data_IF_375106766862
#
_entry.id   IF_375106766862
#
_cell.length_a   1.000
_cell.length_b   1.000
_cell.length_c   1.000
_cell.angle_alpha   90.00
_cell.angle_beta   90.00
_cell.angle_gamma   90.00
#
_symmetry.space_group_name_H-M   'P 1'
#
loop_
_entity.id
_entity.type
_entity.pdbx_description
1 polymer ?
#
# COMPACT_ATOMS: atom_id res chain seq x y z
N UNK A 1 -17.19 -2.71 -30.43
CA UNK A 1 -16.22 -2.63 -29.25
C UNK A 1 -16.72 -1.50 -28.62
N UNK A 2 -16.57 -1.88 -27.20
CA UNK A 2 -17.28 -0.65 -26.50
C UNK A 2 -16.23 0.47 -26.26
N UNK A 3 -16.34 1.58 -25.96
CA UNK A 3 -15.58 2.35 -26.15
C UNK A 3 -14.81 2.61 -24.61
N UNK A 4 -15.69 2.62 -23.66
CA UNK A 4 -15.33 2.13 -22.32
C UNK A 4 -15.90 1.40 -21.57
N UNK A 5 -15.34 0.65 -20.62
CA UNK A 5 -15.65 -0.07 -19.25
C UNK A 5 -16.37 0.86 -18.53
N UNK A 6 -17.12 0.10 -17.68
CA UNK A 6 -17.96 1.04 -16.50
C UNK A 6 -17.46 -0.18 -15.53
N UNK A 7 -17.25 0.45 -14.10
CA UNK A 7 -17.05 -0.48 -12.80
C UNK A 7 -17.39 0.65 -12.07
N UNK A 8 -18.46 0.00 -10.97
CA UNK A 8 -19.13 0.89 -9.37
C UNK A 8 -19.04 0.21 -8.49
N UNK A 9 -18.53 1.20 -7.62
CA UNK A 9 -17.73 0.27 -6.19
C UNK A 9 -18.14 1.71 -5.02
N UNK A 10 -18.08 0.81 -3.38
CA UNK A 10 -18.40 1.54 -2.61
C UNK A 10 -17.08 2.40 -2.50
N UNK A 11 -17.66 3.82 -2.01
CA UNK A 11 -16.65 4.85 -2.13
C UNK A 11 -15.56 4.91 -1.12
N UNK A 12 -16.04 4.39 -0.09
CA UNK A 12 -15.17 4.77 1.25
C UNK A 12 -14.54 3.05 1.40
N UNK A 13 -14.51 1.90 1.05
CA UNK A 13 -13.77 0.74 0.58
C UNK A 13 -12.86 0.97 -0.77
N UNK A 14 -13.32 1.85 -1.57
CA UNK A 14 -12.01 2.24 -2.71
C UNK A 14 -10.94 3.07 -2.15
N UNK A 15 -11.68 4.41 -1.56
CA UNK A 15 -10.96 5.46 -0.85
C UNK A 15 -9.90 4.76 0.40
N UNK A 16 -10.11 3.91 1.11
CA UNK A 16 -9.16 3.31 1.78
C UNK A 16 -7.93 2.51 1.04
N UNK A 17 -8.71 1.72 0.14
CA UNK A 17 -7.73 0.68 -0.77
C UNK A 17 -6.50 1.59 -1.97
N UNK A 18 -7.42 3.25 -2.32
CA UNK A 18 -6.15 3.74 -3.01
C UNK A 18 -5.32 4.19 -2.03
N UNK A 19 -5.64 4.48 -1.39
CA UNK A 19 -4.74 5.26 0.34
C UNK A 19 -3.72 4.18 0.35
N UNK A 20 -4.01 3.24 0.65
CA UNK A 20 -3.22 1.88 0.95
C UNK A 20 -1.85 2.08 -0.21
N UNK A 21 -2.71 1.98 -1.35
CA UNK A 21 -2.03 1.99 -2.62
C UNK A 21 -0.96 2.70 -2.86
N UNK A 22 -0.95 4.01 -2.64
CA UNK A 22 -0.31 5.54 -2.72
C UNK A 22 0.57 5.41 -1.66
N UNK A 23 -0.21 4.83 -0.56
CA UNK A 23 1.07 4.72 0.83
C UNK A 23 2.69 3.54 0.29
N UNK A 24 2.27 2.78 -0.53
CA UNK A 24 3.40 1.73 -1.06
C UNK A 24 3.78 2.06 -2.13
N UNK A 25 3.55 2.79 -2.79
CA UNK A 25 3.96 2.99 -4.61
C UNK A 25 5.16 3.89 -4.05
N UNK A 26 5.92 3.95 -5.24
CA UNK A 26 7.16 4.70 -4.88
C UNK A 26 6.79 6.09 -5.47
N UNK A 27 7.92 7.02 -5.37
CA UNK A 27 7.35 8.42 -5.70
C UNK A 27 8.52 8.14 -7.26
N UNK A 28 9.23 7.23 -7.92
CA UNK A 28 9.84 7.32 -8.91
C UNK A 28 9.61 6.56 -10.05
N UNK A 29 9.59 6.80 -10.95
CA UNK A 29 9.45 5.51 -12.08
C UNK A 29 10.31 4.54 -12.37
N UNK A 30 10.15 3.10 -12.61
CA UNK A 30 9.07 3.11 -13.43
C UNK A 30 7.69 2.00 -11.94
N UNK A 31 7.91 2.12 -11.55
CA UNK A 31 7.60 1.31 -10.01
C UNK A 31 6.29 2.63 -9.10
N UNK A 32 5.84 3.72 -10.13
CA UNK A 32 5.15 4.97 -9.41
C UNK A 32 3.88 4.39 -9.77
N UNK A 33 3.62 3.38 -9.69
CA UNK A 33 2.45 3.28 -10.45
C UNK A 33 0.94 2.68 -9.23
N UNK A 34 -0.16 2.65 -9.76
CA UNK A 34 -0.77 1.95 -8.96
C UNK A 34 -1.99 1.01 -10.45
N UNK A 35 -1.89 -0.48 -9.92
CA UNK A 35 -2.77 -1.05 -10.78
C UNK A 35 -4.12 -1.15 -10.22
N UNK A 36 -5.34 -1.43 -10.50
CA UNK A 36 -6.59 -1.71 -10.56
C UNK A 36 -6.92 -2.92 -11.50
N UNK A 37 -7.18 -4.25 -10.86
CA UNK A 37 -7.37 -5.36 -11.74
C UNK A 37 -8.93 -6.07 -11.60
N UNK A 38 -9.45 -6.50 -11.95
CA UNK A 38 -11.00 -7.01 -11.85
C UNK A 38 -10.64 -8.21 -11.56
N UNK A 39 -11.11 -9.10 -10.25
CA UNK A 39 -10.50 -10.28 -10.04
C UNK A 39 -12.17 -10.50 -9.49
N UNK A 40 -12.74 -11.97 -10.55
CA UNK A 40 -14.09 -12.52 -10.49
C UNK A 40 -15.36 -11.06 -10.02
N UNK A 41 -15.81 -10.83 -9.33
CA UNK A 41 -16.96 -9.58 -8.83
C UNK A 41 -15.77 -8.54 -8.05
N UNK A 42 -14.85 -8.34 -7.79
CA UNK A 42 -14.04 -7.56 -6.87
C UNK A 42 -13.17 -6.67 -8.06
N UNK A 43 -13.24 -5.58 -7.70
CA UNK A 43 -11.76 -4.23 -8.11
C UNK A 43 -10.74 -4.59 -7.07
N UNK A 44 -9.89 -5.11 -7.22
CA UNK A 44 -8.46 -4.73 -6.73
C UNK A 44 -7.60 -3.74 -7.36
N UNK A 45 -7.33 -2.80 -6.20
CA UNK A 45 -6.12 -2.25 -6.36
C UNK A 45 -5.09 -1.90 -5.70
N UNK A 46 -3.51 -2.57 -6.47
CA UNK A 46 -2.41 -2.54 -5.94
C UNK A 46 -1.35 -1.56 -6.36
N UNK A 47 -0.37 -2.00 -5.63
CA UNK A 47 0.62 -1.36 -5.77
C UNK A 47 2.13 -2.18 -4.98
N UNK A 48 3.26 -1.99 -5.79
CA UNK A 48 4.41 -2.62 -5.36
C UNK A 48 5.75 -1.41 -5.68
N UNK A 49 6.99 -1.66 -4.54
CA UNK A 49 7.59 -1.32 -5.12
C UNK A 49 9.10 -2.83 -5.31
N UNK A 50 10.04 -2.50 -5.29
CA UNK A 50 11.14 -3.58 -5.23
C UNK A 50 11.36 -4.78 -3.46
N UNK A 51 10.82 -4.33 -2.86
CA UNK A 51 11.05 -4.83 -1.27
C UNK A 51 9.18 -5.14 -1.04
N UNK A 52 8.04 -4.06 -1.10
CA UNK A 52 6.88 -4.06 -0.47
C UNK A 52 6.11 -4.62 -1.96
N UNK A 53 4.59 -5.13 -1.53
CA UNK A 53 3.49 -5.27 -2.48
C UNK A 53 2.09 -5.31 -1.64
N UNK A 54 1.20 -4.70 -2.15
CA UNK A 54 -0.21 -4.63 -1.42
C UNK A 54 -1.50 -4.73 -2.68
N UNK A 55 -2.10 -5.17 -2.47
CA UNK A 55 -3.69 -5.18 -2.55
C UNK A 55 -4.83 -5.07 -1.92
N UNK A 56 -5.51 -4.60 -2.10
CA UNK A 56 -6.70 -4.14 -1.78
C UNK A 56 -8.36 -4.63 -2.48
N UNK A 57 -8.95 -5.70 -1.58
CA UNK A 57 -10.83 -5.76 -2.64
C UNK A 57 -11.00 -4.69 -2.21
N UNK A 58 -11.90 -4.08 -3.36
CA UNK A 58 -12.87 -3.38 -3.20
C UNK A 58 -14.22 -4.13 -3.54
N UNK A 59 -15.33 -3.82 -3.20
CA UNK A 59 -16.64 -4.48 -3.34
C UNK A 59 -16.98 -4.08 -4.48
N UNK A 60 -17.95 -4.43 -5.66
CA UNK A 60 -18.06 -3.99 -6.88
C UNK A 60 -19.98 -4.35 -6.73
N UNK A 61 -20.51 -3.59 -7.21
CA UNK A 61 -21.93 -3.08 -7.57
C UNK A 61 -22.38 -3.76 -8.78
N UNK A 62 -21.48 -3.13 -10.08
CA UNK A 62 -21.49 -3.00 -11.33
C UNK A 62 -19.94 -3.16 -12.16
N UNK A 63 -20.36 -4.15 -13.20
CA UNK A 63 -18.92 -4.28 -13.62
C UNK A 63 -19.54 -4.66 -15.50
N UNK A 64 -19.04 -3.94 -16.02
CA UNK A 64 -19.60 -3.84 -17.73
C UNK A 64 -17.77 -3.62 -18.38
N UNK A 65 -17.04 -4.63 -18.32
CA UNK A 65 -15.71 -4.65 -18.59
C UNK A 65 -15.06 -5.66 -19.62
N UNK A 66 -14.39 -4.64 -20.78
CA UNK A 66 -13.92 -5.10 -22.04
C UNK A 66 -12.56 -5.86 -20.95
N UNK A 67 -12.90 -7.36 -20.85
CA UNK A 67 -11.70 -8.23 -20.39
C UNK A 67 -10.50 -8.09 -21.56
N UNK A 68 -10.42 -7.85 -22.33
CA UNK A 68 -9.36 -8.06 -23.15
C UNK A 68 -8.42 -6.53 -23.32
N UNK A 69 -9.27 -5.56 -22.87
CA UNK A 69 -8.29 -4.06 -23.07
C UNK A 69 -8.05 -3.86 -21.50
N UNK A 70 -8.82 -4.09 -20.79
CA UNK A 70 -9.92 -3.43 -18.95
C UNK A 70 -9.16 -4.55 -18.11
N UNK A 71 -8.89 -5.26 -18.21
CA UNK A 71 -9.09 -6.35 -17.02
C UNK A 71 -7.91 -6.16 -15.74
N UNK A 72 -7.27 -5.47 -16.37
CA UNK A 72 -6.15 -4.25 -15.60
C UNK A 72 -6.41 -2.65 -16.06
N UNK A 73 -5.73 -1.88 -15.44
CA UNK A 73 -5.88 -0.86 -16.17
C UNK A 73 -4.69 0.00 -14.54
N UNK A 74 -3.81 0.62 -15.19
CA UNK A 74 -2.67 1.66 -14.25
C UNK A 74 -2.68 2.98 -14.30
N UNK A 75 -2.47 3.55 -13.48
CA UNK A 75 -2.49 5.26 -13.33
C UNK A 75 -0.81 5.29 -13.16
N UNK A 76 -0.27 6.57 -12.95
CA UNK A 76 0.88 6.95 -11.67
C UNK A 76 0.19 7.28 -10.66
N UNK A 77 1.27 7.18 -9.71
CA UNK A 77 0.80 7.48 -8.45
C UNK A 77 0.04 9.38 -8.15
N UNK A 78 1.16 9.93 -9.13
CA UNK A 78 0.38 11.72 -8.94
C UNK A 78 -0.89 11.06 -9.47
N UNK A 79 -1.49 10.38 -10.77
CA UNK A 79 -2.77 10.59 -10.85
C UNK A 79 -3.69 9.90 -9.97
N UNK A 80 -3.37 8.92 -9.22
CA UNK A 80 -4.35 8.24 -8.31
C UNK A 80 -4.39 9.92 -6.56
N UNK A 81 -3.59 10.50 -6.79
CA UNK A 81 -3.42 11.51 -5.87
C UNK A 81 -4.77 11.87 -6.17
N UNK A 82 -4.86 12.76 -7.54
CA UNK A 82 -5.28 13.13 -8.09
C UNK A 82 -6.94 12.94 -7.89
N UNK A 83 -7.03 11.83 -8.49
CA UNK A 83 -8.60 11.07 -8.05
C UNK A 83 -8.98 11.05 -6.64
N UNK A 84 -7.82 10.77 -5.60
CA UNK A 84 -8.04 11.01 -4.51
C UNK A 84 -8.49 12.21 -3.77
N UNK A 85 -8.26 12.85 -4.30
CA UNK A 85 -8.51 14.51 -4.34
C UNK A 85 -10.06 14.91 -4.57
N UNK A 86 -11.13 13.88 -5.06
CA UNK A 86 -12.28 14.32 -5.06
C UNK A 86 -13.00 13.66 -4.27
N UNK A 87 -13.18 15.15 -3.50
CA UNK A 87 -14.48 15.12 -2.52
C UNK A 87 -15.65 14.64 -2.71
N UNK A 88 -15.97 13.02 -1.98
CA UNK A 88 -17.68 12.96 -2.05
C UNK A 88 -18.61 13.53 -0.51
N UNK A 89 -19.47 13.55 -0.60
CA UNK A 89 -20.47 14.18 0.04
C UNK A 89 -21.54 13.64 0.07
N UNK A 90 -22.16 12.67 1.43
CA UNK A 90 -23.86 11.89 1.59
C UNK A 90 -24.56 13.55 1.29
N UNK A 91 -25.68 14.06 0.39
CA UNK A 91 -26.43 14.69 0.03
C UNK A 91 -27.71 14.42 1.49
N UNK A 92 -28.03 13.23 1.03
CA UNK A 92 -28.70 12.27 1.96
C UNK A 92 -28.28 11.90 3.40
N UNK A 93 -28.55 11.35 4.52
CA UNK A 93 -27.71 10.85 5.58
C UNK A 93 -27.75 9.04 5.10
N UNK A 94 -29.42 8.95 4.59
CA UNK A 94 -29.56 7.26 4.19
C UNK A 94 -28.80 6.93 2.54
N UNK A 95 -27.88 7.90 1.90
CA UNK A 95 -27.67 7.74 0.88
C UNK A 95 -26.02 6.60 1.24
N UNK A 96 -25.95 6.23 0.43
CA UNK A 96 -24.87 5.03 0.18
C UNK A 96 -24.04 5.83 -0.92
N UNK A 97 -22.65 6.04 -0.45
CA UNK A 97 -21.64 6.87 -0.99
C UNK A 97 -21.30 5.76 -2.43
N UNK A 98 -21.25 5.57 -3.54
CA UNK A 98 -20.82 5.22 -4.64
C UNK A 98 -20.23 5.62 -5.45
N UNK A 99 -19.00 5.41 -6.53
CA UNK A 99 -18.31 5.68 -7.42
C UNK A 99 -18.21 5.01 -8.62
N UNK A 100 -18.14 5.79 -9.90
CA UNK A 100 -18.03 4.94 -11.13
C UNK A 100 -16.24 5.29 -11.13
N UNK A 101 -16.05 4.52 -12.43
CA UNK A 101 -14.80 4.24 -12.98
C UNK A 101 -14.90 4.02 -14.60
N UNK A 102 -15.12 5.17 -15.23
CA UNK A 102 -15.10 4.53 -16.71
C UNK A 102 -14.07 4.13 -17.06
N UNK A 103 -13.25 3.14 -17.84
CA UNK A 103 -12.18 3.51 -18.16
C UNK A 103 -11.81 3.18 -19.64
N UNK A 104 -11.15 3.70 -20.42
CA UNK A 104 -10.92 4.06 -21.62
C UNK A 104 -9.24 3.71 -21.92
N UNK A 105 -8.89 3.66 -22.87
CA UNK A 105 -7.40 2.98 -23.42
C UNK A 105 -6.62 4.17 -23.09
N UNK A 106 -6.71 5.37 -23.02
CA UNK A 106 -5.78 6.48 -22.72
C UNK A 106 -6.16 6.90 -20.98
N UNK A 107 -7.74 7.01 -20.66
CA UNK A 107 -8.34 8.13 -19.46
C UNK A 107 -8.73 6.79 -18.72
N UNK A 108 -8.33 7.07 -17.38
CA UNK A 108 -10.13 6.40 -16.44
C UNK A 108 -10.79 7.95 -15.66
N UNK A 109 -11.82 7.96 -15.92
CA UNK A 109 -13.09 8.99 -15.47
C UNK A 109 -13.21 8.70 -14.00
N UNK A 110 -13.20 9.12 -12.96
CA UNK A 110 -13.97 8.86 -11.47
C UNK A 110 -15.25 9.50 -11.39
N UNK A 111 -16.86 9.09 -11.40
CA UNK A 111 -17.57 9.67 -11.35
C UNK A 111 -18.37 9.28 -9.59
N UNK A 112 -18.96 10.61 -9.14
CA UNK A 112 -19.76 10.37 -8.44
C UNK A 112 -21.24 9.80 -8.60
N UNK A 113 -21.41 8.56 -8.42
CA UNK A 113 -22.64 7.67 -8.33
C UNK A 113 -23.73 7.67 -7.58
N UNK A 114 -23.10 8.33 -6.28
CA UNK A 114 -24.27 8.70 -5.42
C UNK A 114 -25.77 9.19 -5.69
N UNK A 115 -26.73 8.75 -5.07
CA UNK A 115 -27.94 9.07 -4.64
C UNK A 115 -28.35 10.50 -6.38
N UNK A 116 -29.33 11.47 -6.33
CA UNK A 116 -29.45 11.85 -7.44
C UNK A 116 -28.66 12.42 -8.66
N UNK A 117 -27.07 12.70 -7.86
CA UNK A 117 -25.76 13.58 -8.25
C UNK A 117 -25.19 12.65 -8.94
N UNK A 118 -25.40 11.50 -10.36
CA UNK A 118 -25.18 10.88 -11.22
C UNK A 118 -24.30 11.48 -12.03
N UNK A 119 -22.54 11.38 -11.52
CA UNK A 119 -21.91 11.98 -12.39
C UNK A 119 -21.67 13.51 -12.85
N UNK A 120 -22.13 14.09 -11.37
CA UNK A 120 -22.38 15.85 -11.20
C UNK A 120 -20.97 16.11 -10.79
N UNK A 121 -20.16 15.11 -10.25
CA UNK A 121 -18.41 15.60 -9.66
C UNK A 121 -17.56 14.46 -10.33
N UNK A 122 -16.64 14.80 -11.12
CA UNK A 122 -15.77 13.74 -11.82
C UNK A 122 -14.52 14.28 -12.03
N UNK A 123 -13.36 13.55 -12.20
CA UNK A 123 -12.23 13.57 -12.34
C UNK A 123 -11.97 12.82 -13.07
N UNK A 124 -10.86 13.30 -13.98
CA UNK A 124 -10.17 12.66 -15.40
C UNK A 124 -8.88 12.49 -15.10
N UNK A 125 -8.25 10.83 -15.12
CA UNK A 125 -6.87 11.03 -15.14
C UNK A 125 -6.52 10.48 -16.07
N UNK A 126 -5.06 10.32 -16.49
CA UNK A 126 -4.40 9.92 -17.28
C UNK A 126 -4.04 8.30 -17.68
N UNK A 127 -4.28 7.40 -18.12
CA UNK A 127 -3.93 5.92 -17.99
C UNK A 127 -2.60 5.59 -18.36
N UNK A 128 -1.42 5.25 -16.95
CA UNK A 128 -0.33 4.84 -17.55
C UNK A 128 -0.17 3.58 -18.63
N UNK A 129 1.21 3.47 -19.08
CA UNK A 129 1.69 2.14 -19.79
C UNK A 129 0.60 1.63 -20.80
N UNK A 130 0.44 0.36 -21.59
CA UNK A 130 -0.30 -0.14 -22.51
C UNK A 130 -0.97 -0.66 -21.82
N UNK A 131 -2.65 -0.93 -22.59
CA UNK A 131 -3.60 -1.50 -22.10
C UNK A 131 -2.85 -3.01 -22.17
N UNK A 132 -2.05 -3.62 -22.89
CA UNK A 132 -1.90 -5.19 -23.43
C UNK A 132 -0.22 -5.49 -22.18
N UNK A 133 0.29 -4.43 -21.94
CA UNK A 133 1.36 -5.10 -20.55
C UNK A 133 1.37 -3.92 -19.18
N UNK A 134 1.57 -5.09 -18.36
CA UNK A 134 1.61 -4.21 -16.76
C UNK A 134 2.79 -4.02 -16.47
N UNK A 135 3.07 -3.05 -15.81
CA UNK A 135 4.17 -2.70 -15.21
C UNK A 135 4.37 -3.44 -14.07
N UNK A 136 3.40 -3.63 -13.50
CA UNK A 136 3.30 -4.35 -12.11
C UNK A 136 3.67 -5.87 -12.22
N UNK A 137 3.06 -5.88 -13.44
CA UNK A 137 2.45 -7.76 -13.33
C UNK A 137 1.01 -8.05 -12.74
N UNK A 138 0.81 -9.14 -12.50
CA UNK A 138 -0.71 -9.85 -12.00
C UNK A 138 0.25 -9.74 -10.26
N UNK A 139 -0.42 -8.92 -9.15
CA UNK A 139 0.16 -8.61 -8.28
C UNK A 139 -1.20 -9.41 -7.35
N UNK A 140 -2.02 -8.88 -7.64
CA UNK A 140 -3.22 -9.83 -6.41
C UNK A 140 -2.82 -11.21 -6.30
N UNK A 141 -2.24 -12.04 -8.06
CA UNK A 141 -2.13 -13.15 -8.03
C UNK A 141 -0.97 -13.49 -6.86
N UNK A 142 0.46 -13.11 -7.01
CA UNK A 142 1.42 -13.37 -6.68
C UNK A 142 1.24 -13.13 -5.06
N UNK A 143 0.28 -12.55 -5.01
CA UNK A 143 0.22 -12.55 -3.31
C UNK A 143 -0.78 -13.02 -2.84
N UNK A 144 -1.44 -14.23 -3.69
CA UNK A 144 -2.39 -14.93 -3.03
C UNK A 144 -1.41 -15.93 -3.10
N UNK A 145 -0.66 -16.74 -4.25
CA UNK A 145 0.20 -17.26 -4.02
C UNK A 145 1.43 -17.48 -2.73
N UNK A 146 1.59 -16.32 -2.24
CA UNK A 146 2.45 -15.63 -1.47
C UNK A 146 1.71 -15.99 0.38
N UNK A 147 0.58 -15.56 0.38
CA UNK A 147 -0.53 -16.38 1.48
C UNK A 147 -0.42 -18.33 1.45
N UNK A 148 -0.65 -18.55 0.30
CA UNK A 148 -0.96 -19.77 0.24
C UNK A 148 0.62 -20.81 0.54
N UNK A 149 1.53 -20.00 1.30
CA UNK A 149 2.45 -20.99 1.38
C UNK A 149 3.10 -21.01 2.99
N UNK A 150 3.18 -22.24 3.68
CA UNK A 150 3.34 -22.56 4.71
C UNK A 150 4.05 -21.43 5.95
N UNK A 151 3.46 -21.30 6.71
CA UNK A 151 4.27 -20.59 7.94
C UNK A 151 5.31 -20.95 8.39
N UNK A 152 6.54 -20.18 8.38
CA UNK A 152 7.77 -20.71 9.18
C UNK A 152 8.01 -19.94 9.46
N UNK A 153 7.59 -18.45 10.23
CA UNK A 153 7.56 -17.73 11.13
C UNK A 153 6.53 -17.26 11.84
N UNK A 154 6.15 -17.23 12.77
CA UNK A 154 5.18 -16.37 13.36
C UNK A 154 5.06 -14.77 13.56
N UNK A 155 6.70 -14.46 13.98
CA UNK A 155 6.93 -12.97 14.50
C UNK A 155 8.28 -12.50 13.64
N UNK A 156 8.12 -12.57 12.00
CA UNK A 156 9.39 -11.86 11.62
C UNK A 156 9.71 -10.63 12.19
N UNK A 157 10.60 -10.38 11.80
CA UNK A 157 11.46 -9.26 11.91
C UNK A 157 11.57 -8.30 10.97
N UNK A 158 11.13 -7.57 11.41
CA UNK A 158 10.97 -6.61 10.08
C UNK A 158 11.73 -5.01 11.12
N UNK A 159 12.48 -3.69 9.78
CA UNK A 159 12.80 -2.29 10.42
C UNK A 159 11.78 -1.28 10.31
N UNK A 160 12.62 -0.67 11.00
CA UNK A 160 11.79 0.78 11.11
C UNK A 160 10.52 1.13 10.42
N UNK A 161 11.17 1.53 8.86
CA UNK A 161 10.38 1.59 7.79
C UNK A 161 9.37 0.98 7.38
N UNK A 162 9.83 -0.29 7.49
CA UNK A 162 8.76 -1.96 7.02
C UNK A 162 7.61 -1.57 8.41
N UNK A 163 7.64 -1.24 9.18
CA UNK A 163 7.13 -0.84 10.81
C UNK A 163 5.99 0.35 10.69
N UNK A 164 6.85 1.32 9.76
CA UNK A 164 6.04 2.40 9.36
C UNK A 164 5.58 2.38 8.32
N UNK A 165 5.75 1.55 7.53
CA UNK A 165 4.64 1.82 6.24
C UNK A 165 3.27 1.24 7.03
N UNK A 166 3.54 -0.32 6.94
CA UNK A 166 2.29 -1.21 7.80
C UNK A 166 1.43 -0.36 8.53
N UNK A 167 1.94 0.38 9.42
CA UNK A 167 1.32 1.38 10.37
C UNK A 167 -0.03 2.35 9.22
N UNK A 168 0.83 2.69 8.31
CA UNK A 168 0.54 3.88 7.15
C UNK A 168 -0.77 2.71 6.63
N UNK A 169 -0.31 1.54 6.39
CA UNK A 169 -1.35 0.83 5.37
C UNK A 169 -2.62 0.47 6.35
N UNK A 170 -2.22 -0.36 7.70
CA UNK A 170 -3.28 -0.64 8.85
C UNK A 170 -4.37 0.91 9.17
N UNK A 171 -3.71 1.86 9.31
CA UNK A 171 -4.45 3.49 9.24
C UNK A 171 -5.26 3.72 7.99
N UNK A 172 -4.94 3.55 6.68
CA UNK A 172 -5.59 3.47 5.67
C UNK A 172 -6.73 2.73 5.82
N UNK A 173 -6.65 1.47 5.94
CA UNK A 173 -7.51 1.01 5.35
C UNK A 173 -8.63 0.28 6.75
N UNK A 174 -8.10 1.20 8.21
CA UNK A 174 -8.88 0.77 9.54
C UNK A 174 -9.37 -0.46 9.58
N UNK A 175 -8.05 -1.18 10.03
CA UNK A 175 -8.53 -2.84 10.02
C UNK A 175 -7.24 -3.52 10.81
N UNK A 176 -7.29 -4.25 11.45
CA UNK A 176 -6.38 -5.17 11.69
C UNK A 176 -6.12 -6.17 11.02
N UNK A 177 -4.36 -6.53 10.98
CA UNK A 177 -3.31 -7.05 10.18
C UNK A 177 -2.89 -8.12 10.69
N UNK A 178 -2.75 -9.17 10.56
CA UNK A 178 -2.13 -10.69 10.92
C UNK A 178 -0.89 -10.67 10.23
N UNK A 179 0.21 -10.85 10.45
CA UNK A 179 1.75 -10.97 9.19
C UNK A 179 2.40 -12.40 10.01
N UNK A 180 2.87 -12.81 9.46
CA UNK A 180 4.11 -14.09 9.70
C UNK A 180 4.85 -13.97 8.43
N UNK A 181 5.96 -14.98 8.35
CA UNK A 181 7.15 -15.24 7.57
C UNK A 181 6.61 -16.91 6.76
N UNK A 182 6.66 -16.68 5.34
CA UNK A 182 7.12 -17.66 4.77
C UNK A 182 8.28 -18.48 4.08
N UNK A 183 9.07 -17.93 4.66
CA UNK A 183 10.70 -17.77 3.95
C UNK A 183 11.22 -18.78 5.29
N UNK A 184 12.42 -18.73 5.01
CA UNK A 184 13.13 -20.14 6.18
C UNK A 184 13.72 -18.69 7.37
N UNK A 185 13.57 -18.78 8.20
CA UNK A 185 14.47 -17.62 9.22
C UNK A 185 15.67 -17.41 9.18
N UNK A 186 16.63 -18.67 8.42
CA UNK A 186 18.21 -18.32 8.03
C UNK A 186 18.28 -17.66 6.91
N UNK A 187 17.25 -17.15 6.15
CA UNK A 187 17.08 -16.71 4.95
C UNK A 187 17.48 -15.02 4.90
N UNK A 188 18.30 -14.52 3.90
CA UNK A 188 18.87 -13.87 4.03
C UNK A 188 17.82 -12.59 3.68
N UNK A 189 16.92 -13.24 2.68
CA UNK A 189 15.19 -12.51 2.46
C UNK A 189 14.56 -13.10 2.97
N UNK A 190 13.77 -12.57 4.18
CA UNK A 190 12.87 -12.77 4.97
C UNK A 190 11.71 -12.13 4.04
N UNK A 191 10.51 -13.25 3.70
CA UNK A 191 9.33 -12.88 3.26
C UNK A 191 8.23 -12.59 4.04
N UNK A 192 8.43 -11.18 4.74
CA UNK A 192 7.27 -11.22 5.72
C UNK A 192 5.66 -11.21 4.77
N UNK A 193 4.51 -12.02 4.92
CA UNK A 193 3.87 -11.62 4.34
C UNK A 193 2.58 -11.23 5.68
N UNK A 194 1.13 -10.43 4.92
CA UNK A 194 0.51 -9.59 6.42
C UNK A 194 -0.72 -10.25 5.38
N UNK A 195 -1.70 -10.35 6.73
CA UNK A 195 -3.16 -10.53 5.94
C UNK A 195 -4.19 -9.76 6.52
N UNK A 196 -5.20 -8.96 5.97
CA UNK A 196 -6.45 -8.86 7.00
C UNK A 196 -7.65 -8.62 6.10
N UNK A 197 -8.76 -8.06 6.42
CA UNK A 197 -10.07 -8.27 5.63
C UNK A 197 -9.77 -8.04 4.26
N UNK A 198 -9.98 -8.40 2.99
CA UNK A 198 -10.01 -7.69 2.08
C UNK A 198 -8.63 -7.10 1.60
N UNK A 199 -7.53 -7.65 2.40
CA UNK A 199 -6.17 -7.27 2.31
C UNK A 199 -4.82 -8.20 2.48
N UNK A 200 -4.27 -8.23 1.11
CA UNK A 200 -2.79 -9.13 1.36
C UNK A 200 -2.14 -7.75 1.14
N UNK A 201 -0.45 -7.83 1.56
CA UNK A 201 0.83 -7.56 1.49
C UNK A 201 1.73 -8.15 1.34
N UNK A 202 2.79 -8.12 0.70
CA UNK A 202 4.01 -8.48 1.47
C UNK A 202 5.32 -7.67 1.67
N UNK A 203 6.03 -7.77 2.34
CA UNK A 203 7.16 -7.21 2.94
C UNK A 203 8.46 -8.02 2.25
N UNK A 204 9.30 -7.95 1.53
CA UNK A 204 10.65 -8.39 1.89
C UNK A 204 11.57 -7.39 3.29
N UNK A 205 12.20 -8.47 3.60
CA UNK A 205 13.03 -7.91 4.66
C UNK A 205 14.15 -8.84 3.81
N UNK A 206 15.59 -7.76 3.10
CA UNK A 206 16.85 -8.22 3.01
C UNK A 206 17.74 -8.13 4.45
N UNK A 207 18.67 -9.03 5.08
CA UNK A 207 19.81 -8.56 6.01
C UNK A 207 20.16 -7.38 5.23
N UNK A 208 20.36 -6.47 4.92
CA UNK A 208 21.51 -5.65 4.52
C UNK A 208 22.45 -5.43 5.16
N UNK A 209 22.96 -6.83 5.64
CA UNK A 209 24.48 -6.82 5.73
C UNK A 209 25.04 -6.09 4.45
N UNK A 210 25.00 -4.93 4.19
CA UNK A 210 25.82 -4.35 3.10
C UNK A 210 26.39 -3.52 3.46
N UNK A 211 28.03 -3.58 4.10
CA UNK A 211 29.23 -3.03 3.47
C UNK A 211 28.85 -1.71 4.56
N UNK A 212 29.35 -1.50 5.12
CA UNK A 212 30.99 -1.07 5.70
C UNK A 212 32.09 -2.11 5.01
N UNK A 213 31.77 -1.36 3.79
CA UNK A 213 33.26 -1.55 2.61
C UNK A 213 33.76 -0.33 3.40
N UNK A 214 34.71 -0.50 4.42
CA UNK A 214 35.82 0.70 4.61
C UNK A 214 35.89 1.75 3.33
N UNK A 215 35.33 2.89 4.00
CA UNK A 215 35.92 3.78 3.22
C UNK A 215 37.29 4.28 3.20
N UNK A 216 38.44 4.84 2.43
CA UNK A 216 39.45 4.79 3.08
C UNK A 216 39.53 6.32 3.72
N UNK A 217 40.41 6.05 5.22
CA UNK A 217 40.05 7.01 5.45
C UNK A 217 41.12 8.12 5.24
N UNK A 218 39.85 9.38 4.97
CA UNK A 218 40.19 10.82 4.76
C UNK A 218 40.67 11.04 6.42
N UNK A 219 42.55 11.09 5.85
CA UNK A 219 43.57 11.52 6.75
C UNK A 219 42.92 13.23 7.13
N UNK A 220 42.27 13.58 8.36
CA UNK A 220 41.86 15.02 8.76
C UNK A 220 43.29 15.20 9.45
N UNK A 221 43.95 16.62 9.16
CA UNK A 221 45.33 16.74 10.04
C UNK A 221 44.66 17.63 11.75
N UNK A 222 45.39 16.84 12.33
CA UNK A 222 45.33 16.88 14.11
C UNK A 222 45.21 18.34 14.16
N UNK A 223 44.73 18.83 15.17
CA UNK A 223 44.46 19.79 15.98
C UNK A 223 44.36 19.38 17.26
N UNK A 224 45.31 19.18 17.85
CA UNK A 224 45.13 19.15 19.45
C UNK A 224 44.49 20.24 20.23
N UNK A 225 43.75 19.75 20.58
CA UNK A 225 43.09 20.46 22.30
C UNK A 225 42.87 19.54 22.98
N UNK A 226 43.62 19.52 24.28
CA UNK A 226 43.40 18.81 25.52
C UNK A 226 42.52 19.45 26.05
N UNK A 227 41.54 18.94 26.89
CA UNK A 227 40.58 18.75 28.38
C UNK A 227 40.45 18.15 28.79
N UNK A 228 40.65 17.67 30.16
CA UNK A 228 40.67 16.81 31.08
C UNK A 228 38.93 16.43 31.37
N UNK A 229 38.77 14.70 31.67
CA UNK A 229 38.08 14.58 32.73
C UNK A 229 36.21 14.98 33.17
N UNK A 230 35.58 14.00 33.08
CA UNK A 230 34.53 13.79 34.28
C UNK A 230 34.06 12.36 34.18
N UNK A 231 33.46 11.74 34.86
CA UNK A 231 33.26 10.41 35.49
C UNK A 231 31.67 10.08 35.76
N UNK A 232 31.70 8.79 35.87
CA UNK A 232 29.76 8.31 36.50
C UNK A 232 28.97 8.41 34.61
N UNK A 233 28.05 7.23 34.85
CA UNK A 233 27.94 5.67 36.31
C UNK A 233 26.45 5.88 35.68
N UNK A 234 25.99 4.47 35.57
CA UNK A 234 24.42 4.38 35.23
C UNK A 234 23.68 3.25 34.70
N UNK A 235 23.87 2.11 35.92
CA UNK A 235 23.28 1.12 35.19
C UNK A 235 21.55 1.00 35.43
N UNK A 236 20.78 0.42 34.72
CA UNK A 236 19.29 0.76 34.97
C UNK A 236 19.00 -0.97 33.55
N UNK A 237 18.47 -1.98 34.51
CA UNK A 237 17.71 -2.76 33.64
C UNK A 237 16.31 -3.02 34.09
N UNK A 238 15.41 -2.91 32.88
CA UNK A 238 14.20 -3.25 33.16
C UNK A 238 13.41 -4.36 32.78
N UNK A 239 12.96 -5.19 32.90
CA UNK A 239 12.34 -6.97 33.16
C UNK A 239 11.24 -6.19 31.86
N UNK A 240 11.19 -6.87 30.87
CA UNK A 240 9.83 -7.14 30.06
C UNK A 240 8.62 -7.93 30.44
N UNK A 241 7.50 -7.28 30.31
CA UNK A 241 5.89 -7.98 30.65
C UNK A 241 5.78 -8.81 29.59
N UNK A 242 5.61 -10.07 29.14
CA UNK A 242 5.26 -11.32 27.99
C UNK A 242 3.63 -11.08 28.14
N UNK A 243 3.26 -10.13 26.84
CA UNK A 243 1.74 -10.22 26.08
C UNK A 243 2.20 -10.05 24.89
N UNK A 244 0.75 -10.35 24.39
CA UNK A 244 1.12 -10.08 22.91
C UNK A 244 0.60 -8.86 22.45
N UNK A 245 1.33 -8.51 21.89
CA UNK A 245 1.53 -6.65 21.21
C UNK A 245 0.38 -6.63 20.06
N UNK A 246 -0.74 -6.01 20.54
CA UNK A 246 -1.83 -5.49 20.01
C UNK A 246 -1.86 -4.09 19.41
N UNK A 247 -1.78 -3.97 18.34
CA UNK A 247 -1.38 -2.24 17.57
C UNK A 247 -2.58 -1.69 17.93
N UNK A 248 -2.98 -1.04 18.32
CA UNK A 248 -4.01 0.19 17.99
C UNK A 248 -3.29 1.51 18.25
N UNK A 249 -3.94 2.44 17.17
CA UNK A 249 -3.76 3.87 17.38
C UNK A 249 -4.58 4.72 18.14
N UNK A 250 -4.34 5.16 19.08
CA UNK A 250 -5.01 5.82 19.88
C UNK A 250 -5.13 7.45 19.19
N UNK A 251 -6.19 8.46 18.76
CA UNK A 251 -6.37 9.80 18.40
C UNK A 251 -5.77 10.28 18.74
N UNK A 252 -4.65 11.31 18.92
CA UNK A 252 -4.66 13.12 19.74
C UNK A 252 -5.92 13.35 19.85
N UNK A 253 -5.70 13.87 20.99
CA UNK A 253 -6.70 14.69 21.73
C UNK A 253 -6.85 16.19 20.46
N UNK A 254 -7.93 16.50 19.77
CA UNK A 254 -8.80 17.62 19.68
C UNK A 254 -8.02 17.88 17.66
N UNK A 255 -8.94 18.09 17.22
CA UNK A 255 -9.58 18.77 16.21
C UNK A 255 -11.38 18.64 15.84
N UNK A 256 -12.03 19.72 15.80
CA UNK A 256 -12.86 20.25 15.08
C UNK A 256 -12.30 20.30 14.03
#
# INVERSE_FOLDING_TARGET
MMETSKIIVDAQPFARALAAAIAVAPGKEPLDVIQFRVVGDTLVVAARSHTEAVAVEVPTYYLDVDYERDEYFEITRAEARALAAMKMKKDDPEDELRLGLLVHEQWIHRTDESGLGLGIRAVKVRRCGSPYESALGDVPHSLAEALNKPVTEDRPKMDGRQWTLLGRVARALDCHLVLWANSQPDSQNVRTVIQGDGVAMMVLCADIEATEQDAPEATTPSLENSLDSIDDGGDDSDEDDEGPKTVAANPPKGLA
#
